data_IF_237133126572
#
_entry.id   IF_237133126572
#
_cell.length_a   1.000
_cell.length_b   1.000
_cell.length_c   1.000
_cell.angle_alpha   90.00
_cell.angle_beta   90.00
_cell.angle_gamma   90.00
#
_symmetry.space_group_name_H-M   'P 1'
#
loop_
_entity.id
_entity.type
_entity.pdbx_description
1 polymer ?
#
# COMPACT_ATOMS: atom_id res chain seq x y z
N UNK A 1 -28.24 -11.18 8.88
CA UNK A 1 -28.51 -11.60 7.56
C UNK A 1 -28.16 -10.48 6.50
N UNK A 2 -27.21 -11.44 5.90
CA UNK A 2 -26.39 -10.34 4.29
C UNK A 2 -27.23 -10.17 3.54
N UNK A 3 -27.57 -9.13 2.97
CA UNK A 3 -28.70 -8.91 2.01
C UNK A 3 -28.01 -9.45 0.61
N UNK A 4 -27.06 -10.01 0.49
CA UNK A 4 -26.69 -10.74 -1.13
C UNK A 4 -25.75 -12.05 -0.65
N UNK A 5 -25.92 -12.76 -1.14
CA UNK A 5 -24.66 -14.11 -1.45
C UNK A 5 -23.87 -13.45 -2.13
N UNK A 6 -22.05 -14.06 -1.48
CA UNK A 6 -21.00 -13.52 -1.68
C UNK A 6 -20.81 -14.42 -2.93
N UNK A 7 -21.01 -13.23 -4.53
CA UNK A 7 -20.76 -14.61 -5.40
C UNK A 7 -19.03 -13.91 -5.68
N UNK A 8 -18.47 -14.72 -5.11
CA UNK A 8 -16.35 -14.80 -6.03
C UNK A 8 -16.54 -14.53 -7.16
N UNK A 9 -16.08 -14.05 -7.62
CA UNK A 9 -15.63 -13.97 -9.74
C UNK A 9 -13.99 -14.01 -9.45
N UNK A 10 -13.80 -14.76 -10.13
CA UNK A 10 -12.15 -14.76 -10.54
C UNK A 10 -12.36 -14.67 -12.16
N UNK A 11 -12.85 -14.00 -12.76
CA UNK A 11 -13.23 -13.24 -14.14
C UNK A 11 -12.19 -12.79 -14.98
N UNK A 12 -12.15 -11.10 -13.69
CA UNK A 12 -10.95 -10.49 -14.27
C UNK A 12 -9.76 -11.64 -14.29
N UNK A 13 -9.38 -12.32 -12.99
CA UNK A 13 -7.73 -13.31 -13.08
C UNK A 13 -7.49 -13.93 -13.97
N UNK A 14 -8.82 -14.84 -14.39
CA UNK A 14 -8.60 -15.66 -15.19
C UNK A 14 -8.60 -14.96 -17.18
N UNK A 15 -9.42 -14.08 -17.11
CA UNK A 15 -9.30 -13.42 -18.13
C UNK A 15 -7.87 -12.94 -18.68
N UNK A 16 -6.92 -12.25 -17.17
CA UNK A 16 -5.52 -12.30 -17.61
C UNK A 16 -4.91 -12.94 -18.34
N UNK A 17 -4.78 -14.36 -16.91
CA UNK A 17 -4.13 -15.39 -17.33
C UNK A 17 -4.30 -16.19 -18.49
N UNK A 18 -5.82 -16.26 -19.42
CA UNK A 18 -5.83 -16.62 -21.05
C UNK A 18 -4.98 -15.52 -21.97
N UNK A 19 -4.93 -14.23 -21.58
CA UNK A 19 -4.05 -13.45 -22.51
C UNK A 19 -2.51 -13.18 -22.54
N UNK A 20 -2.03 -13.43 -20.68
CA UNK A 20 -0.58 -14.27 -20.76
C UNK A 20 -0.37 -15.21 -21.57
N UNK A 21 -1.15 -16.19 -21.33
CA UNK A 21 -0.88 -17.27 -22.67
C UNK A 21 -0.91 -17.44 -23.83
N UNK A 22 -1.70 -16.38 -24.43
CA UNK A 22 -2.15 -16.01 -25.58
C UNK A 22 -0.57 -15.26 -26.10
N UNK A 23 0.01 -14.29 -24.63
CA UNK A 23 1.20 -13.47 -25.03
C UNK A 23 2.34 -14.61 -24.95
N UNK A 24 2.24 -15.46 -24.80
CA UNK A 24 3.31 -16.53 -24.74
C UNK A 24 3.24 -17.70 -25.83
N UNK A 25 2.77 -17.66 -26.61
CA UNK A 25 2.35 -18.43 -27.97
C UNK A 25 3.71 -17.51 -28.79
N UNK A 26 3.78 -18.59 -29.67
CA UNK A 26 5.08 -18.32 -30.59
C UNK A 26 4.53 -17.66 -32.09
N UNK A 27 4.90 -16.52 -31.62
CA UNK A 27 4.61 -15.57 -32.91
C UNK A 27 3.43 -14.56 -32.77
N UNK A 28 3.16 -14.73 -31.12
CA UNK A 28 2.40 -13.71 -30.92
C UNK A 28 2.40 -12.35 -31.27
N UNK A 29 1.45 -11.49 -31.40
CA UNK A 29 1.27 -10.16 -31.12
C UNK A 29 1.66 -9.55 -30.08
N UNK A 30 2.70 -9.85 -29.17
CA UNK A 30 2.86 -9.18 -27.97
C UNK A 30 2.87 -7.78 -27.66
N UNK A 31 2.56 -6.93 -28.95
CA UNK A 31 1.85 -5.33 -28.73
C UNK A 31 0.66 -5.19 -28.54
N UNK A 32 -0.10 -5.64 -29.65
CA UNK A 32 -1.59 -5.60 -29.68
C UNK A 32 -2.26 -6.51 -28.25
N UNK A 33 -1.69 -7.37 -27.77
CA UNK A 33 -2.30 -7.89 -26.52
C UNK A 33 -1.62 -7.23 -25.18
N UNK A 34 -0.94 -6.80 -25.70
CA UNK A 34 -0.27 -5.54 -23.69
C UNK A 34 -1.13 -4.81 -24.12
N UNK A 35 -2.24 -3.79 -25.71
CA UNK A 35 -2.42 -2.77 -25.30
C UNK A 35 -4.27 -3.50 -25.05
N UNK A 36 -4.89 -4.68 -25.10
CA UNK A 36 -6.07 -5.15 -25.06
C UNK A 36 -5.51 -4.99 -23.37
N UNK A 37 -4.39 -6.27 -22.91
CA UNK A 37 -4.70 -5.86 -21.24
C UNK A 37 -4.47 -4.57 -20.69
N UNK A 38 -3.97 -3.36 -21.57
CA UNK A 38 -4.15 -2.34 -20.20
C UNK A 38 -5.50 -1.84 -20.67
N UNK A 39 -6.17 -1.82 -21.90
CA UNK A 39 -7.25 -1.32 -21.92
C UNK A 39 -8.60 -2.07 -20.91
N UNK A 40 -8.08 -3.51 -20.45
CA UNK A 40 -9.23 -3.89 -19.74
C UNK A 40 -9.04 -3.83 -18.22
N UNK A 41 -7.70 -3.63 -17.69
CA UNK A 41 -6.86 -3.17 -16.26
C UNK A 41 -6.43 -2.32 -16.17
N UNK A 42 -5.77 -2.12 -16.71
CA UNK A 42 -5.04 -0.51 -16.43
C UNK A 42 -6.48 0.91 -15.99
N UNK A 43 -5.69 1.18 -14.71
CA UNK A 43 -6.41 2.38 -14.24
C UNK A 43 -5.22 3.08 -13.30
N UNK A 44 -5.29 4.05 -13.01
CA UNK A 44 -5.28 5.54 -12.22
C UNK A 44 -5.33 5.19 -10.51
N UNK A 45 -4.82 4.71 -9.90
CA UNK A 45 -4.37 4.89 -8.40
C UNK A 45 -3.38 5.13 -7.15
N UNK A 46 -3.65 5.59 -6.53
CA UNK A 46 -2.58 5.66 -5.20
C UNK A 46 -3.06 4.14 -4.81
N UNK A 47 -1.49 3.88 -4.12
CA UNK A 47 -1.26 2.38 -4.07
C UNK A 47 -0.45 2.84 -2.69
N UNK A 48 -0.56 2.28 -1.48
CA UNK A 48 -0.22 2.37 -0.24
C UNK A 48 -0.11 0.77 0.53
N UNK A 49 1.30 0.64 0.67
CA UNK A 49 1.71 -0.43 1.12
C UNK A 49 1.97 -0.13 3.08
N UNK A 50 1.61 -0.64 4.02
CA UNK A 50 2.28 -0.63 5.47
C UNK A 50 2.63 -1.83 6.10
N UNK A 51 3.96 -1.69 6.80
CA UNK A 51 4.55 -2.57 7.26
C UNK A 51 4.79 -2.47 8.54
N UNK A 52 4.88 -3.57 9.62
CA UNK A 52 4.79 -3.29 11.22
C UNK A 52 6.32 -3.57 11.74
N UNK A 53 7.10 -1.96 12.18
CA UNK A 53 8.31 -2.42 12.47
C UNK A 53 8.80 -2.99 13.25
N UNK A 54 9.74 -3.66 13.35
CA UNK A 54 10.50 -4.59 14.48
C UNK A 54 9.95 -6.02 14.43
N UNK A 55 9.46 -6.45 13.82
CA UNK A 55 9.12 -8.02 13.77
C UNK A 55 9.96 -9.09 13.67
N UNK A 56 10.74 -8.64 13.28
CA UNK A 56 11.75 -10.02 13.80
C UNK A 56 12.54 -10.29 15.29
N UNK A 57 12.69 -8.69 15.68
CA UNK A 57 13.46 -8.39 17.21
C UNK A 57 12.01 -9.10 18.19
N UNK A 58 10.48 -8.34 17.80
CA UNK A 58 9.31 -8.48 18.53
C UNK A 58 8.97 -10.09 18.98
N UNK A 59 9.41 -10.59 17.73
CA UNK A 59 9.14 -12.25 17.47
C UNK A 59 9.77 -13.05 18.68
N UNK A 60 11.73 -12.79 18.25
CA UNK A 60 12.49 -12.80 19.25
C UNK A 60 12.39 -12.67 20.78
N UNK A 61 11.66 -11.71 21.05
CA UNK A 61 11.75 -10.98 22.64
C UNK A 61 10.63 -11.14 23.06
N UNK A 62 9.40 -11.08 22.55
CA UNK A 62 8.24 -11.34 23.37
C UNK A 62 7.32 -12.60 22.99
N UNK A 63 7.81 -13.29 21.40
CA UNK A 63 7.27 -14.66 21.03
C UNK A 63 6.05 -14.21 19.75
N UNK A 64 5.80 -15.11 19.24
CA UNK A 64 4.69 -15.18 17.58
C UNK A 64 3.54 -14.75 18.58
N UNK A 65 3.18 -15.05 19.65
CA UNK A 65 1.99 -14.70 20.42
C UNK A 65 1.23 -13.21 20.51
N UNK A 66 2.61 -12.81 20.99
CA UNK A 66 2.54 -11.16 20.82
C UNK A 66 2.14 -10.56 20.09
N UNK A 67 3.27 -11.03 19.07
CA UNK A 67 3.01 -10.61 17.69
C UNK A 67 1.72 -10.40 16.96
N UNK A 68 1.05 -11.49 16.85
CA UNK A 68 -0.36 -11.71 16.51
C UNK A 68 -1.43 -11.35 16.68
N UNK A 69 -1.00 -10.93 18.32
CA UNK A 69 -1.74 -9.84 19.15
C UNK A 69 -1.51 -8.46 18.43
N UNK A 70 -0.30 -7.84 17.87
CA UNK A 70 -0.21 -7.19 17.63
C UNK A 70 -0.11 -6.77 16.50
N UNK A 71 -0.62 -7.89 15.35
CA UNK A 71 -1.26 -7.67 14.11
C UNK A 71 -2.81 -7.20 14.12
N UNK A 72 -3.32 -8.30 15.25
CA UNK A 72 -5.16 -8.05 15.71
C UNK A 72 -4.93 -6.47 15.84
N UNK A 73 -3.85 -5.79 17.18
CA UNK A 73 -4.42 -4.58 17.31
C UNK A 73 -4.44 -3.35 16.07
N UNK A 74 -3.26 -3.52 15.26
CA UNK A 74 -3.35 -2.75 14.22
C UNK A 74 -4.06 -2.65 13.50
N UNK A 75 -4.74 -3.60 12.98
CA UNK A 75 -5.85 -3.75 12.26
C UNK A 75 -7.19 -2.74 12.52
N UNK A 76 -7.63 -2.97 13.89
CA UNK A 76 -8.75 -2.77 14.81
C UNK A 76 -8.38 -1.07 14.93
N UNK A 77 -7.58 -0.76 14.92
CA UNK A 77 -7.29 0.89 14.74
C UNK A 77 -6.75 1.41 13.49
N UNK A 78 -6.36 0.73 12.46
CA UNK A 78 -6.01 1.00 10.99
C UNK A 78 -7.33 1.29 10.07
N UNK A 79 -7.98 -0.02 10.15
CA UNK A 79 -8.93 -0.35 9.35
C UNK A 79 -9.67 0.99 9.30
N UNK A 80 -10.49 1.14 10.55
CA UNK A 80 -11.08 2.35 10.63
C UNK A 80 -10.66 3.71 9.90
N UNK A 81 -9.28 3.92 10.07
CA UNK A 81 -9.16 5.10 9.46
C UNK A 81 -9.10 5.34 7.90
N UNK A 82 -8.57 4.19 7.40
CA UNK A 82 -8.86 3.53 5.59
C UNK A 82 -10.44 3.88 5.00
N UNK A 83 -11.39 3.53 6.00
CA UNK A 83 -12.48 3.52 5.89
C UNK A 83 -13.33 5.11 5.67
N UNK A 84 -12.27 5.89 6.63
CA UNK A 84 -12.96 7.04 6.78
C UNK A 84 -12.07 8.18 5.36
N UNK A 85 -10.87 7.54 5.14
CA UNK A 85 -10.43 8.31 4.04
C UNK A 85 -10.64 7.95 2.67
N UNK A 86 -11.57 6.65 2.42
CA UNK A 86 -12.06 6.52 1.06
C UNK A 86 -11.17 5.45 0.68
N UNK A 87 -9.93 4.70 1.54
CA UNK A 87 -9.22 3.42 1.21
C UNK A 87 -9.63 2.11 1.25
N UNK A 88 -9.55 1.66 -0.05
CA UNK A 88 -10.16 0.57 -0.43
C UNK A 88 -8.86 -0.36 -0.70
N UNK A 89 -9.24 -1.36 1.01
CA UNK A 89 -8.07 -2.24 1.39
C UNK A 89 -8.17 -3.71 0.67
N UNK A 90 -7.21 -3.57 -0.10
CA UNK A 90 -6.99 -5.15 -1.28
C UNK A 90 -7.09 -6.43 -0.41
N UNK A 91 -5.83 -6.46 0.16
CA UNK A 91 -5.23 -7.16 0.89
C UNK A 91 -4.28 -7.34 2.28
N UNK A 92 -4.32 -8.15 3.21
CA UNK A 92 -3.31 -8.07 4.23
C UNK A 92 -2.52 -9.48 4.14
N UNK A 93 -0.96 -9.21 4.26
CA UNK A 93 -0.61 -10.27 4.38
C UNK A 93 0.48 -9.93 5.44
N UNK A 94 -0.07 -11.04 6.23
CA UNK A 94 0.60 -10.96 7.84
C UNK A 94 0.53 -9.92 8.69
N UNK A 95 1.67 -8.59 8.47
CA UNK A 95 1.34 -7.90 9.26
C UNK A 95 0.99 -6.83 8.29
N UNK A 96 1.33 -6.47 7.22
CA UNK A 96 0.99 -5.59 6.12
C UNK A 96 0.34 -5.67 5.57
N UNK A 97 -0.41 -4.38 5.24
CA UNK A 97 -1.94 -3.77 3.74
C UNK A 97 -1.57 -3.54 2.50
N UNK A 98 -2.24 -3.81 1.52
CA UNK A 98 -2.37 -3.07 0.54
C UNK A 98 -3.42 -2.76 0.49
N UNK A 99 -2.93 -1.44 0.27
CA UNK A 99 -4.09 0.05 0.00
C UNK A 99 -4.28 0.51 -1.33
N UNK A 100 -5.66 1.14 -1.89
CA UNK A 100 -5.35 1.51 -2.94
C UNK A 100 -6.77 2.80 -2.88
N UNK A 101 -5.80 4.12 -3.34
CA UNK A 101 -7.16 5.39 -3.31
C UNK A 101 -7.40 5.79 -4.54
N UNK A 102 -8.16 6.29 -4.84
CA UNK A 102 -8.55 7.14 -5.90
C UNK A 102 -7.91 8.60 -6.08
N UNK A 103 -7.19 9.38 -4.98
CA UNK A 103 -6.49 10.68 -4.88
C UNK A 103 -5.07 10.05 -4.48
N UNK A 104 -3.94 10.76 -4.96
CA UNK A 104 -2.49 10.52 -4.04
C UNK A 104 -2.78 11.59 -2.36
N UNK A 105 -3.81 12.92 -2.97
CA UNK A 105 -3.61 13.19 -1.61
C UNK A 105 -4.81 13.13 -0.25
N UNK A 106 -5.90 12.07 -0.77
CA UNK A 106 -6.57 11.42 0.32
C UNK A 106 -5.55 10.19 0.73
N UNK A 107 -4.66 9.68 0.24
CA UNK A 107 -3.75 7.94 0.63
C UNK A 107 -2.58 8.70 1.54
N UNK A 108 -1.97 10.07 1.24
CA UNK A 108 -1.00 10.73 1.73
C UNK A 108 -1.91 11.44 3.69
N UNK A 109 -3.02 11.50 3.22
CA UNK A 109 -3.80 12.32 4.37
C UNK A 109 -4.37 11.07 5.64
N UNK A 110 -4.47 9.83 4.75
CA UNK A 110 -4.92 8.30 5.24
C UNK A 110 -3.67 8.23 6.28
N UNK A 111 -2.38 7.89 5.57
CA UNK A 111 -1.32 7.47 6.76
C UNK A 111 -1.34 8.74 7.17
N UNK A 112 -1.19 10.24 7.38
CA UNK A 112 -0.62 10.57 8.25
C UNK A 112 -1.86 10.49 9.84
N UNK A 113 -3.54 10.28 9.26
CA UNK A 113 -4.00 10.01 10.50
C UNK A 113 -4.12 8.22 10.98
N UNK A 114 -3.11 7.62 10.18
CA UNK A 114 -2.98 5.42 10.57
C UNK A 114 -1.74 6.52 11.64
N UNK A 115 -0.56 7.10 11.62
CA UNK A 115 0.46 7.46 12.57
C UNK A 115 -0.03 8.26 13.69
N UNK A 116 -0.94 9.20 13.24
CA UNK A 116 -1.59 10.11 14.69
C UNK A 116 -2.58 8.99 15.36
N UNK A 117 -3.07 7.83 15.09
CA UNK A 117 -4.07 6.95 15.77
C UNK A 117 -3.06 6.02 16.66
N UNK A 118 -1.66 5.53 16.16
CA UNK A 118 -1.34 5.12 16.34
C UNK A 118 -0.16 5.62 17.55
N UNK A 119 0.44 6.77 16.89
CA UNK A 119 0.79 7.65 18.45
C UNK A 119 0.01 7.70 19.74
N UNK A 120 -1.39 8.06 19.69
CA UNK A 120 -2.18 8.43 20.50
C UNK A 120 -2.51 6.37 21.39
N UNK A 121 -2.53 5.70 20.38
CA UNK A 121 -2.53 4.40 20.99
C UNK A 121 -1.15 4.34 21.91
N UNK A 122 -0.44 4.42 21.51
CA UNK A 122 1.01 4.49 21.65
C UNK A 122 1.91 5.30 23.34
N UNK A 123 0.63 5.79 23.40
CA UNK A 123 0.97 6.72 24.28
C UNK A 123 1.16 6.16 26.08
N UNK A 124 1.91 6.45 26.89
CA UNK A 124 2.22 6.03 27.93
C UNK A 124 2.21 4.14 27.60
N UNK A 125 2.53 3.67 27.22
CA UNK A 125 1.90 1.97 26.87
C UNK A 125 3.80 1.44 26.68
N UNK A 126 3.86 0.53 27.75
CA UNK A 126 5.13 -0.17 27.63
C UNK A 126 5.69 -0.84 25.88
N UNK A 127 7.10 -0.96 25.55
CA UNK A 127 7.23 -0.93 24.40
C UNK A 127 6.60 -2.12 23.45
N UNK A 128 6.68 -3.24 24.29
CA UNK A 128 5.75 -4.49 23.66
C UNK A 128 4.61 -4.63 23.30
N UNK A 129 3.59 -3.33 23.83
CA UNK A 129 2.79 -3.17 23.56
C UNK A 129 2.41 -1.82 22.40
N UNK A 130 3.26 -1.16 22.16
CA UNK A 130 3.42 -0.33 20.95
C UNK A 130 3.43 -0.67 19.70
N UNK A 131 2.33 -0.19 18.69
CA UNK A 131 2.39 -0.66 17.35
C UNK A 131 3.33 0.62 16.20
N UNK A 132 4.10 0.09 15.92
CA UNK A 132 5.06 0.90 15.03
C UNK A 132 4.96 0.90 13.42
N UNK A 133 4.26 1.77 12.40
CA UNK A 133 4.12 1.61 10.98
C UNK A 133 5.13 2.34 10.69
N UNK A 134 5.65 1.53 9.30
CA UNK A 134 6.37 1.99 8.17
C UNK A 134 4.95 2.31 7.01
N UNK A 135 5.11 3.55 5.78
CA UNK A 135 4.25 3.66 5.25
C UNK A 135 4.93 3.46 4.05
N UNK A 136 4.70 3.21 2.87
CA UNK A 136 5.43 3.61 1.06
C UNK A 136 3.66 3.82 0.52
N UNK A 137 3.76 5.20 -0.50
CA UNK A 137 2.65 5.44 -1.10
C UNK A 137 3.67 5.63 -2.90
N UNK A 138 2.69 5.10 -3.21
CA UNK A 138 2.95 5.31 -4.91
C UNK A 138 1.51 5.58 -5.84
N UNK A 139 2.11 6.07 -6.83
CA UNK A 139 0.74 6.80 -7.73
C UNK A 139 0.99 6.79 -9.30
N UNK A 140 0.13 6.23 -9.95
CA UNK A 140 0.49 6.40 -11.73
C UNK A 140 -0.59 4.85 -12.09
N UNK A 141 -0.51 4.80 -13.05
CA UNK A 141 -0.85 3.58 -13.87
C UNK A 141 -0.61 2.40 -13.15
N UNK A 142 -1.39 1.73 -13.13
CA UNK A 142 -1.81 -0.23 -12.64
C UNK A 142 -2.18 -0.64 -13.24
N UNK A 143 -2.52 -1.81 -13.56
CA UNK A 143 -3.39 -2.61 -13.71
C UNK A 143 -4.04 -3.45 -12.77
N UNK A 144 -5.39 -3.37 -12.53
CA UNK A 144 -6.23 -3.39 -11.43
C UNK A 144 -6.65 -5.00 -11.85
N UNK A 145 -6.63 -5.86 -11.48
CA UNK A 145 -6.98 -7.36 -11.48
C UNK A 145 -8.72 -7.37 -10.51
N UNK A 146 -9.46 -6.95 -10.84
CA UNK A 146 -10.98 -7.39 -10.01
C UNK A 146 -10.79 -6.60 -9.08
N UNK A 147 -11.01 -7.05 -7.50
CA UNK A 147 -10.53 -6.71 -6.21
C UNK A 147 -9.18 -7.29 -5.48
N UNK A 148 -8.87 -8.04 -5.82
CA UNK A 148 -7.43 -9.29 -6.08
C UNK A 148 -6.47 -8.64 -5.91
N UNK A 149 -5.83 -7.34 -6.58
CA UNK A 149 -4.39 -7.00 -7.07
C UNK A 149 -4.47 -6.15 -7.63
N UNK A 150 -3.23 -5.70 -7.47
CA UNK A 150 -2.40 -4.23 -8.84
C UNK A 150 -1.11 -4.43 -9.08
N UNK A 151 -0.67 -4.18 -10.15
CA UNK A 151 0.36 -4.50 -10.32
C UNK A 151 0.75 -3.31 -11.03
N UNK A 152 2.33 -2.80 -11.16
CA UNK A 152 2.77 -1.88 -11.88
C UNK A 152 3.90 -1.36 -11.41
N UNK A 153 5.23 -0.32 -11.97
CA UNK A 153 6.33 -0.02 -11.27
C UNK A 153 5.98 1.09 -10.16
N UNK A 154 4.81 1.85 -10.17
CA UNK A 154 4.66 2.40 -8.44
C UNK A 154 4.21 1.52 -7.46
N UNK A 155 3.37 0.70 -8.05
CA UNK A 155 2.89 -0.59 -6.98
C UNK A 155 4.49 -1.04 -6.39
N UNK A 156 5.50 -1.62 -7.01
CA UNK A 156 6.92 -1.89 -6.58
C UNK A 156 7.07 -1.41 -5.93
N UNK A 157 7.52 0.34 -6.04
CA UNK A 157 7.79 1.09 -6.06
C UNK A 157 7.47 1.76 -4.24
N UNK A 158 6.21 2.09 -4.14
CA UNK A 158 5.36 1.91 -2.96
C UNK A 158 6.03 0.49 -2.29
N UNK A 159 5.55 -0.72 -2.29
CA UNK A 159 5.76 -1.90 -2.01
C UNK A 159 7.38 -1.70 -1.13
N UNK A 160 8.32 -1.36 -1.90
CA UNK A 160 10.00 -1.22 -1.56
C UNK A 160 9.91 -0.17 -0.25
N UNK A 161 9.16 1.31 -0.89
CA UNK A 161 9.28 2.00 0.42
C UNK A 161 8.79 1.76 1.66
N UNK A 162 7.52 1.00 1.54
CA UNK A 162 6.59 0.98 3.42
C UNK A 162 7.54 -0.26 3.43
N UNK A 163 7.57 -1.22 3.01
CA UNK A 163 7.98 -2.83 3.40
C UNK A 163 9.79 -3.01 3.79
N UNK A 164 11.00 -2.48 3.13
CA UNK A 164 11.69 -2.82 3.09
C UNK A 164 12.75 -1.29 3.29
N UNK A 165 11.87 0.05 3.15
CA UNK A 165 12.72 1.10 3.93
C UNK A 165 11.94 2.28 4.64
N UNK A 166 11.04 2.22 4.86
CA UNK A 166 10.94 3.12 5.66
C UNK A 166 10.68 2.46 7.67
N UNK A 167 10.69 3.43 8.42
CA UNK A 167 11.02 3.22 9.42
C UNK A 167 9.85 3.47 10.49
N UNK A 168 9.98 3.03 11.68
CA UNK A 168 8.82 3.52 12.37
C UNK A 168 7.98 4.92 12.38
N UNK A 169 7.15 5.31 12.48
CA UNK A 169 6.64 6.36 12.16
C UNK A 169 6.96 7.08 10.63
N UNK A 170 7.14 6.68 9.76
CA UNK A 170 7.78 7.34 8.35
C UNK A 170 6.57 6.94 7.53
N UNK A 171 6.94 7.94 6.58
CA UNK A 171 5.43 7.89 5.22
C UNK A 171 6.71 8.30 4.41
N UNK A 172 6.90 7.16 3.48
CA UNK A 172 8.05 7.85 2.16
C UNK A 172 6.69 7.26 1.34
N UNK A 173 7.63 7.99 -0.06
CA UNK A 173 6.07 8.15 -1.34
C UNK A 173 7.51 8.49 -2.60
N UNK A 174 6.58 8.17 -3.88
CA UNK A 174 7.39 8.29 -5.22
C UNK A 174 7.04 9.69 -4.79
N UNK A 175 8.29 9.72 -6.64
CA UNK A 175 8.28 11.23 -7.26
C UNK A 175 6.66 11.16 -7.58
N UNK A 176 6.24 10.52 -8.13
CA UNK A 176 4.60 10.96 -9.31
C UNK A 176 3.84 10.93 -7.58
N UNK A 177 3.65 10.31 -6.35
CA UNK A 177 2.73 11.28 -5.33
C UNK A 177 3.31 12.54 -5.11
N UNK A 178 4.43 12.95 -4.74
CA UNK A 178 4.91 14.30 -4.25
C UNK A 178 5.00 15.79 -5.61
N UNK A 179 4.45 14.86 -6.58
CA UNK A 179 4.23 15.91 -7.89
C UNK A 179 2.57 16.17 -7.93
N UNK A 180 1.93 14.80 -7.38
CA UNK A 180 0.45 15.12 -7.59
C UNK A 180 0.10 15.89 -6.44
N UNK A 181 0.47 15.85 -5.64
CA UNK A 181 0.30 16.70 -4.08
C UNK A 181 0.79 17.91 -3.70
N UNK A 182 1.48 18.32 -4.83
CA UNK A 182 2.32 19.39 -5.00
C UNK A 182 1.59 20.76 -4.41
N UNK A 183 0.31 21.12 -5.12
CA UNK A 183 -0.76 21.65 -4.73
C UNK A 183 -1.66 22.11 -3.42
N UNK A 184 -1.28 20.32 -2.90
CA UNK A 184 -2.52 20.11 -2.48
C UNK A 184 -2.39 20.72 -0.46
N UNK A 185 -1.33 21.07 -0.29
CA UNK A 185 -1.12 21.97 0.89
C UNK A 185 -0.46 21.10 2.12
N UNK A 186 -0.01 20.06 1.39
CA UNK A 186 1.44 19.53 2.09
C UNK A 186 2.53 19.72 2.02
N UNK A 187 3.24 20.16 3.30
CA UNK A 187 4.71 20.88 3.55
C UNK A 187 5.61 19.75 4.13
N UNK A 188 6.96 20.17 3.92
CA UNK A 188 7.95 19.41 4.69
C UNK A 188 8.40 17.86 3.64
N UNK A 189 8.55 18.13 2.60
CA UNK A 189 9.74 16.40 2.15
C UNK A 189 10.43 16.43 2.04
N UNK A 190 11.51 15.60 2.46
CA UNK A 190 12.78 15.46 2.72
C UNK A 190 13.06 14.49 1.45
N UNK A 191 14.31 15.17 0.19
CA UNK A 191 14.33 13.77 -0.71
C UNK A 191 15.56 12.72 0.39
N UNK A 192 15.12 11.06 -0.12
CA UNK A 192 15.48 10.11 0.21
C UNK A 192 17.36 10.21 -0.79
N UNK A 193 18.06 9.88 -0.05
CA UNK A 193 19.26 9.16 -1.13
C UNK A 193 19.34 8.47 -1.76
N UNK A 194 18.31 7.21 -2.22
CA UNK A 194 18.20 6.28 -2.76
C UNK A 194 16.91 5.95 -3.10
N UNK A 195 16.51 6.10 -4.99
CA UNK A 195 14.95 5.91 -5.01
C UNK A 195 14.61 4.72 -5.58
N UNK A 196 13.70 3.53 -4.91
CA UNK A 196 13.57 2.44 -5.32
C UNK A 196 13.39 1.49 -6.64
N UNK A 197 13.72 1.18 -7.09
CA UNK A 197 12.62 0.35 -8.80
C UNK A 197 11.52 0.84 -8.72
N UNK A 198 10.89 1.37 -9.67
CA UNK A 198 10.09 1.96 -10.15
C UNK A 198 9.61 3.57 -10.09
N UNK A 199 10.58 3.82 -9.34
CA UNK A 199 10.44 5.87 -9.45
C UNK A 199 12.03 6.19 -9.33
N UNK A 200 11.98 7.46 -10.25
CA UNK A 200 13.15 8.37 -10.51
C UNK A 200 13.41 8.57 -9.11
N UNK A 201 12.78 9.06 -7.67
CA UNK A 201 13.23 9.77 -6.59
C UNK A 201 11.89 9.63 -5.77
N UNK A 202 12.35 9.51 -4.67
CA UNK A 202 11.79 9.30 -3.64
C UNK A 202 11.75 10.37 -2.24
N UNK A 203 10.67 10.71 -1.40
CA UNK A 203 10.68 11.47 -0.44
C UNK A 203 10.15 11.03 0.94
N UNK A 204 10.65 11.59 2.07
CA UNK A 204 9.58 11.10 3.08
C UNK A 204 8.84 12.61 3.86
N UNK A 205 7.55 12.21 4.15
CA UNK A 205 6.84 13.38 4.40
C UNK A 205 7.17 13.54 5.66
N UNK A 206 7.65 14.77 6.18
CA UNK A 206 7.49 15.81 7.36
C UNK A 206 5.88 16.34 7.65
N UNK A 207 5.76 15.43 8.59
CA UNK A 207 4.20 15.65 9.45
C UNK A 207 4.71 15.92 10.84
N UNK A 208 3.57 16.74 11.62
CA UNK A 208 3.12 16.66 12.94
C UNK A 208 1.77 15.51 13.67
N UNK A 209 2.74 14.76 14.81
CA UNK A 209 1.29 13.57 15.44
C UNK A 209 1.13 14.12 16.54
#
# INVERSE_FOLDING_TARGET
MPLFDRIESHASQDRLERLIEQRLALGADTHAIDTVIWKLFGERWAVMFTDLIGFSRNVAEFGIVQFLQTIHISHRLLVPCLERGAGILLKTEGDSMLVIFRSAADALQVAIDMQRCLAAHNFQRPRVEQVLLGVGIGYGEVLRIGDADVFGAEVTAAAKLGEDTAQAGEILLTAAVYEAVATDGFEGFDPLAVAPPGTHAAYRLQYRV
#
